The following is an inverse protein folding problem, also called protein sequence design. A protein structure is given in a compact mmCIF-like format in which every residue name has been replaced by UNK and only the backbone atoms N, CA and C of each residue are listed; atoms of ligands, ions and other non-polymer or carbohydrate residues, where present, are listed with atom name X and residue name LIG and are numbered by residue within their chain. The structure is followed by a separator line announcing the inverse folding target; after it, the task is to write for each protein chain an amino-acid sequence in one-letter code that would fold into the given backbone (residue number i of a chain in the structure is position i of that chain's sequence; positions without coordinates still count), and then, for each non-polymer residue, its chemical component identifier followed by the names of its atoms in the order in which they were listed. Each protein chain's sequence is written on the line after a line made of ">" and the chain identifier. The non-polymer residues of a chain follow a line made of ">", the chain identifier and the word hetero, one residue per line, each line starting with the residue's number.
data_IF_072488714265
#
_entry.id   IF_072488714265
#
_cell.length_a   1.000
_cell.length_b   1.000
_cell.length_c   1.000
_cell.angle_alpha   90.00
_cell.angle_beta   90.00
_cell.angle_gamma   90.00
#
_symmetry.space_group_name_H-M   'P 1'
#
loop_
_entity.id
_entity.type
_entity.pdbx_description
1 polymer ?
#
# COMPACT_ATOMS: atom_id res chain seq x y z
N UNK A 1 -10.30 -2.71 35.71
CA UNK A 1 -10.08 -3.71 34.14
C UNK A 1 -9.56 -2.84 33.16
N UNK A 2 -8.42 -1.71 32.81
CA UNK A 2 -7.65 -1.42 31.65
C UNK A 2 -7.80 -2.33 30.99
N UNK A 3 -8.93 -2.28 29.78
CA UNK A 3 -8.97 -3.06 28.09
C UNK A 3 -7.78 -2.12 27.45
N UNK A 4 -6.29 -2.88 27.55
CA UNK A 4 -4.95 -2.44 26.74
C UNK A 4 -5.39 -3.14 25.11
N UNK A 5 -5.69 -1.42 24.20
CA UNK A 5 -5.99 -1.72 22.90
C UNK A 5 -4.51 -2.08 22.00
N UNK A 6 -4.18 -3.15 22.41
CA UNK A 6 -2.99 -3.46 21.48
C UNK A 6 -3.43 -3.22 20.03
N UNK A 7 -3.04 -2.14 19.56
CA UNK A 7 -3.44 -2.15 18.01
C UNK A 7 -3.17 -2.90 17.21
N UNK A 8 -4.16 -4.01 17.29
CA UNK A 8 -4.55 -4.59 15.77
C UNK A 8 -4.70 -4.04 14.43
N UNK A 9 -3.55 -4.23 13.57
CA UNK A 9 -3.56 -3.63 12.23
C UNK A 9 -4.72 -3.45 12.03
N UNK A 10 -5.41 -2.64 11.23
CA UNK A 10 -7.08 -1.81 10.85
C UNK A 10 -6.80 -2.99 9.62
N UNK A 11 -7.99 -3.53 10.04
CA UNK A 11 -8.14 -4.71 8.39
C UNK A 11 -8.74 -3.89 7.26
N UNK A 12 -8.60 -4.09 6.48
CA UNK A 12 -9.17 -3.74 5.09
C UNK A 12 -10.71 -3.35 5.54
N UNK A 13 -11.16 -4.43 5.75
CA UNK A 13 -12.87 -3.89 6.29
C UNK A 13 -12.95 -2.93 6.80
N UNK A 14 -12.12 -2.78 7.95
CA UNK A 14 -12.89 -1.71 9.46
C UNK A 14 -12.53 -0.53 8.63
N UNK A 15 -11.14 -0.45 8.11
CA UNK A 15 -11.09 0.95 6.72
C UNK A 15 -12.05 1.38 6.40
N UNK A 16 -12.82 0.77 5.73
CA UNK A 16 -13.86 0.48 4.72
C UNK A 16 -14.92 1.10 5.12
N UNK A 17 -15.08 0.78 6.71
CA UNK A 17 -15.94 0.94 7.00
C UNK A 17 -16.16 2.36 7.79
N UNK A 18 -14.96 2.56 8.18
CA UNK A 18 -14.72 3.78 8.85
C UNK A 18 -14.73 4.98 7.90
N UNK A 19 -15.11 4.91 6.63
CA UNK A 19 -14.54 5.77 5.69
C UNK A 19 -16.23 5.94 5.30
N UNK A 20 -16.83 4.74 5.00
CA UNK A 20 -18.32 4.71 4.82
C UNK A 20 -18.77 5.54 5.97
N UNK A 21 -18.69 5.34 7.21
CA UNK A 21 -19.66 6.10 8.41
C UNK A 21 -19.05 7.33 8.28
N UNK A 22 -17.41 7.69 7.94
CA UNK A 22 -17.74 9.44 7.84
C UNK A 22 -18.02 10.12 6.80
N UNK A 23 -17.82 9.53 5.64
CA UNK A 23 -18.46 10.35 3.85
C UNK A 23 -19.70 10.10 4.03
N UNK A 24 -20.73 9.11 4.27
CA UNK A 24 -22.21 8.78 4.39
C UNK A 24 -22.52 8.02 2.96
N UNK A 25 -20.93 7.42 2.09
CA UNK A 25 -21.28 6.95 1.39
C UNK A 25 -21.45 4.97 1.08
N UNK A 26 -21.97 4.52 0.10
CA UNK A 26 -22.24 3.00 0.56
C UNK A 26 -21.25 2.74 0.15
N UNK A 27 -21.11 1.38 1.17
CA UNK A 27 -19.76 0.92 1.12
C UNK A 27 -19.41 0.23 -0.11
N UNK A 28 -20.50 0.18 -0.95
CA UNK A 28 -20.14 -0.18 -2.66
C UNK A 28 -19.06 0.58 -3.51
N UNK A 29 -19.31 1.59 -3.24
CA UNK A 29 -18.57 3.14 -3.99
C UNK A 29 -17.32 3.17 -3.35
N UNK A 30 -17.18 2.92 -1.65
CA UNK A 30 -16.10 3.04 -1.54
C UNK A 30 -15.45 1.89 -1.89
N UNK A 31 -15.81 0.93 -1.84
CA UNK A 31 -14.85 -0.20 -2.82
C UNK A 31 -14.45 0.31 -3.95
N UNK A 32 -15.48 0.60 -4.60
CA UNK A 32 -15.37 0.89 -6.38
C UNK A 32 -14.43 2.53 -5.91
N UNK A 33 -14.22 2.94 -5.55
CA UNK A 33 -13.34 4.07 -5.08
C UNK A 33 -11.67 3.77 -5.06
N UNK A 34 -11.81 2.84 -3.80
CA UNK A 34 -10.37 2.25 -3.90
C UNK A 34 -9.96 0.91 -4.45
N UNK A 35 -10.08 0.31 -5.46
CA UNK A 35 -10.38 -0.20 -6.59
C UNK A 35 -10.08 0.72 -7.81
N UNK A 36 -10.63 1.79 -7.93
CA UNK A 36 -10.26 2.72 -9.17
C UNK A 36 -9.11 3.58 -8.76
N UNK A 37 -8.59 3.76 -7.91
CA UNK A 37 -7.02 4.39 -7.12
C UNK A 37 -6.12 3.42 -7.37
N UNK A 38 -6.52 1.65 -7.22
CA UNK A 38 -5.49 1.17 -6.63
C UNK A 38 -5.15 0.86 -8.85
N UNK A 39 -5.71 0.89 -9.66
CA UNK A 39 -5.68 0.53 -11.09
C UNK A 39 -5.16 2.03 -11.14
N UNK A 40 -5.46 2.95 -11.23
CA UNK A 40 -4.28 4.17 -11.45
C UNK A 40 -2.99 3.99 -11.13
N UNK A 41 -2.78 3.87 -10.01
CA UNK A 41 -1.49 3.62 -9.18
C UNK A 41 -0.52 2.43 -9.43
N UNK A 42 -1.50 1.59 -10.30
CA UNK A 42 -0.86 0.19 -11.41
C UNK A 42 -0.46 1.15 -12.61
N UNK A 43 -1.37 1.78 -13.24
CA UNK A 43 -0.61 2.09 -14.61
C UNK A 43 0.58 3.53 -14.15
N UNK A 44 0.15 4.42 -13.41
CA UNK A 44 0.97 5.05 -13.51
C UNK A 44 2.52 4.55 -13.04
N UNK A 45 2.44 3.44 -12.14
CA UNK A 45 3.15 2.21 -11.96
C UNK A 45 4.02 1.64 -12.74
N UNK A 46 3.32 1.05 -13.93
CA UNK A 46 4.35 -0.10 -14.59
C UNK A 46 5.32 0.96 -15.45
N UNK A 47 5.84 -0.12 -15.98
CA UNK A 47 7.31 -0.29 -16.55
C UNK A 47 7.46 1.00 -17.46
N UNK A 48 6.36 1.46 -18.19
CA UNK A 48 6.02 2.51 -19.15
C UNK A 48 5.15 3.64 -19.11
N UNK A 49 4.96 3.66 -17.33
CA UNK A 49 4.50 5.03 -16.96
C UNK A 49 5.36 6.31 -15.86
N UNK A 50 5.33 6.94 -15.77
CA UNK A 50 5.94 8.10 -15.03
C UNK A 50 6.63 7.62 -13.91
N UNK A 51 6.12 6.73 -13.51
CA UNK A 51 7.17 5.93 -12.42
C UNK A 51 6.82 6.50 -11.19
N UNK A 52 6.04 7.77 -11.31
CA UNK A 52 5.63 8.66 -9.89
C UNK A 52 4.18 8.57 -9.71
N UNK A 53 3.47 8.31 -8.78
CA UNK A 53 2.12 8.89 -8.34
C UNK A 53 1.93 9.54 -6.72
N UNK A 54 1.46 10.80 -6.93
CA UNK A 54 1.52 11.20 -6.08
C UNK A 54 -0.20 11.67 -5.16
N UNK A 55 -0.31 10.93 -4.31
CA UNK A 55 -1.74 10.98 -3.49
C UNK A 55 -1.46 13.09 -2.71
N UNK A 56 -2.33 13.59 -2.91
CA UNK A 56 -2.64 15.20 -2.12
C UNK A 56 -2.73 15.04 -1.00
N UNK A 57 -2.16 14.79 0.07
CA UNK A 57 -2.43 15.12 1.54
C UNK A 57 -2.17 13.66 2.21
N UNK A 58 -1.71 12.55 1.28
CA UNK A 58 -1.05 11.43 1.88
C UNK A 58 0.73 10.99 1.72
N UNK A 59 0.64 10.43 0.88
CA UNK A 59 1.68 9.65 0.27
C UNK A 59 2.38 9.89 -1.22
N UNK A 60 3.58 10.43 -1.53
CA UNK A 60 3.99 10.50 -2.92
C UNK A 60 4.56 8.63 -3.09
N UNK A 61 4.60 7.98 -4.15
CA UNK A 61 4.27 6.67 -4.20
C UNK A 61 5.85 6.53 -5.55
N UNK A 62 6.78 5.86 -5.28
CA UNK A 62 7.79 6.02 -6.68
C UNK A 62 8.27 4.42 -7.05
N UNK A 63 8.86 4.61 -8.47
CA UNK A 63 9.36 3.33 -8.58
C UNK A 63 10.99 3.65 -8.44
N UNK A 64 11.52 3.00 -7.36
CA UNK A 64 13.07 3.34 -7.65
C UNK A 64 13.50 1.74 -8.21
N UNK A 65 14.43 1.75 -9.02
CA UNK A 65 15.36 1.45 -9.92
C UNK A 65 16.39 0.93 -9.16
N UNK A 66 16.50 0.04 -8.41
CA UNK A 66 17.49 -0.59 -7.54
C UNK A 66 18.89 -1.71 -8.31
N UNK A 67 19.77 -0.75 -8.47
CA UNK A 67 21.05 -1.67 -9.39
C UNK A 67 21.50 -2.71 -8.59
N UNK A 68 21.65 -4.02 -9.71
CA UNK A 68 22.34 -5.21 -9.05
C UNK A 68 23.34 -4.83 -8.26
N UNK A 69 23.57 -5.61 -7.23
CA UNK A 69 24.69 -5.63 -6.03
C UNK A 69 25.76 -6.62 -6.59
N UNK A 70 27.39 -6.29 -7.33
CA UNK A 70 27.99 -7.27 -7.43
C UNK A 70 27.96 -8.36 -6.46
N UNK A 71 28.01 -9.72 -7.19
CA UNK A 71 28.32 -10.91 -6.07
C UNK A 71 29.18 -11.19 -5.20
N UNK A 72 28.94 -10.44 -3.51
CA UNK A 72 29.43 -11.15 -2.39
C UNK A 72 29.91 -12.51 -2.26
N UNK A 73 31.21 -12.68 -1.82
CA UNK A 73 31.66 -13.95 -1.58
C UNK A 73 31.59 -14.17 -0.20
N UNK A 74 31.07 -15.55 0.52
CA UNK A 74 30.58 -15.47 1.67
C UNK A 74 29.74 -15.21 2.71
N UNK A 75 28.42 -14.65 1.30
CA UNK A 75 26.77 -14.44 1.88
C UNK A 75 26.36 -15.76 2.50
N UNK A 76 26.27 -15.95 3.12
CA UNK A 76 25.21 -17.12 4.52
C UNK A 76 23.96 -16.68 3.97
N UNK A 77 23.47 -17.88 2.80
CA UNK A 77 22.45 -18.13 2.47
C UNK A 77 21.36 -18.30 3.75
N UNK A 78 20.44 -17.34 3.71
CA UNK A 78 18.90 -17.05 5.35
C UNK A 78 18.64 -18.43 5.36
N UNK A 79 18.38 -19.49 3.96
CA UNK A 79 17.96 -20.61 4.58
C UNK A 79 18.69 -22.11 4.77
N UNK A 80 20.02 -21.99 4.38
CA UNK A 80 21.03 -22.79 4.88
C UNK A 80 22.52 -22.87 5.67
N UNK A 81 22.45 -21.77 6.00
CA UNK A 81 23.53 -20.63 6.36
C UNK A 81 25.05 -20.60 6.09
#
# INVERSE_FOLDING_TARGET
>A
MAKKSGSKPLTKTEIMRSISETTGLAKKDVVAVLESLTHEIQKALKGSGIGVFSIPGLVKIERRKVPARPAQKGVKNPFTG
#
